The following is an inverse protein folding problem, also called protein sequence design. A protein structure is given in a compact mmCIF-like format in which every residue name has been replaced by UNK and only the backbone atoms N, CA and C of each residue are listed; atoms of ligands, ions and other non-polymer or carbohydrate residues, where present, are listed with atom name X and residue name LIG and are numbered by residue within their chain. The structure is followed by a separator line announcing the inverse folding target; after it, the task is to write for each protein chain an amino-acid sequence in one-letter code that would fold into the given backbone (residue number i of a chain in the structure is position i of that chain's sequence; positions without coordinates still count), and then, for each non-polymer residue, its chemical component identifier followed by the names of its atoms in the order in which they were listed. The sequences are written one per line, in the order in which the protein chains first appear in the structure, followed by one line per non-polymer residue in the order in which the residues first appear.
data_IF_845760985893
#
_entry.id   IF_845760985893
#
_cell.length_a   1.000
_cell.length_b   1.000
_cell.length_c   1.000
_cell.angle_alpha   90.00
_cell.angle_beta   90.00
_cell.angle_gamma   90.00
#
_symmetry.space_group_name_H-M   'P 1'
#
loop_
_entity.id
_entity.type
_entity.pdbx_description
1 polymer ?
#
# COMPACT_ATOMS: atom_id res chain seq x y z
N UNK A 1 -36.59 -12.02 -33.69
CA UNK A 1 -35.91 -12.27 -32.24
C UNK A 1 -35.47 -10.69 -31.22
N UNK A 2 -36.61 -10.35 -30.90
CA UNK A 2 -35.77 -9.09 -29.34
C UNK A 2 -34.75 -9.55 -29.07
N UNK A 3 -33.29 -8.96 -28.69
CA UNK A 3 -32.46 -9.56 -27.87
C UNK A 3 -33.10 -9.11 -26.21
N UNK A 4 -33.00 -10.39 -25.47
CA UNK A 4 -33.47 -10.62 -24.07
C UNK A 4 -32.27 -9.81 -23.56
N UNK A 5 -32.85 -8.24 -23.08
CA UNK A 5 -32.80 -7.72 -22.21
C UNK A 5 -31.76 -7.69 -20.90
N UNK A 6 -30.74 -8.32 -20.54
CA UNK A 6 -30.07 -8.77 -19.31
C UNK A 6 -31.28 -8.10 -18.22
N UNK A 7 -31.50 -8.73 -17.16
CA UNK A 7 -32.54 -8.28 -16.07
C UNK A 7 -31.80 -7.59 -15.23
N UNK A 8 -32.18 -6.53 -14.45
CA UNK A 8 -31.16 -5.72 -13.74
C UNK A 8 -30.77 -7.25 -12.45
N UNK A 9 -31.71 -7.90 -11.57
CA UNK A 9 -31.14 -8.74 -11.07
C UNK A 9 -30.15 -9.77 -11.82
N UNK A 10 -30.51 -10.15 -12.60
CA UNK A 10 -29.32 -10.81 -13.73
C UNK A 10 -27.54 -10.15 -13.87
N UNK A 11 -27.74 -8.83 -13.95
CA UNK A 11 -26.73 -7.95 -14.13
C UNK A 11 -26.05 -7.58 -12.85
N UNK A 12 -26.99 -7.83 -11.79
CA UNK A 12 -26.00 -7.68 -10.38
C UNK A 12 -25.55 -9.11 -9.76
N UNK A 13 -26.42 -9.73 -9.81
CA UNK A 13 -25.69 -11.32 -9.55
C UNK A 13 -24.13 -11.51 -10.43
N UNK A 14 -24.23 -11.10 -11.36
CA UNK A 14 -23.38 -11.05 -12.77
C UNK A 14 -22.11 -10.57 -11.99
N UNK A 15 -22.39 -8.92 -11.88
CA UNK A 15 -21.16 -7.82 -11.43
C UNK A 15 -20.47 -8.46 -9.92
N UNK A 16 -21.46 -9.20 -9.03
CA UNK A 16 -21.40 -9.48 -7.50
C UNK A 16 -20.02 -10.68 -7.63
N UNK A 17 -20.32 -11.61 -8.85
CA UNK A 17 -19.50 -12.81 -9.18
C UNK A 17 -18.04 -12.58 -9.57
N UNK A 18 -18.27 -11.13 -10.55
CA UNK A 18 -17.06 -10.60 -11.31
C UNK A 18 -15.98 -10.09 -10.13
N UNK A 19 -16.50 -9.04 -9.28
CA UNK A 19 -16.02 -8.43 -8.13
C UNK A 19 -15.68 -10.00 -7.42
N UNK A 20 -15.97 -10.98 -6.93
CA UNK A 20 -15.58 -11.82 -6.39
C UNK A 20 -14.32 -12.44 -6.93
N UNK A 21 -14.07 -12.57 -8.20
CA UNK A 21 -13.14 -12.73 -9.03
C UNK A 21 -12.25 -12.20 -8.94
N UNK A 22 -12.37 -10.58 -8.89
CA UNK A 22 -11.72 -9.88 -9.17
C UNK A 22 -10.83 -9.54 -7.64
N UNK A 23 -11.18 -9.85 -6.70
CA UNK A 23 -10.85 -9.81 -5.17
C UNK A 23 -10.27 -11.52 -5.38
N UNK A 24 -10.24 -12.52 -5.60
CA UNK A 24 -9.43 -13.56 -5.81
C UNK A 24 -8.14 -13.17 -6.73
N UNK A 25 -8.15 -12.54 -7.58
CA UNK A 25 -6.92 -12.52 -8.47
C UNK A 25 -6.03 -11.22 -7.84
N UNK A 26 -6.74 -10.25 -7.13
CA UNK A 26 -5.84 -9.78 -6.11
C UNK A 26 -4.64 -10.16 -4.70
N UNK A 27 -5.95 -11.27 -4.41
CA UNK A 27 -5.01 -11.78 -3.17
C UNK A 27 -4.40 -12.68 -3.59
N UNK A 28 -3.69 -13.12 -5.16
CA UNK A 28 -3.01 -14.02 -5.89
C UNK A 28 -1.77 -12.40 -6.45
N UNK A 29 -2.06 -11.60 -6.56
CA UNK A 29 -0.90 -10.58 -6.42
C UNK A 29 -1.10 -10.14 -7.69
N UNK A 30 -2.25 -10.27 -8.37
CA UNK A 30 -2.58 -9.60 -9.82
C UNK A 30 -2.80 -8.03 -9.44
N UNK A 31 -1.69 -7.10 -10.47
CA UNK A 31 -2.54 -5.21 -10.70
C UNK A 31 -3.85 -5.62 -10.37
N UNK A 32 -4.00 -4.05 -9.36
CA UNK A 32 -5.58 -3.78 -9.46
C UNK A 32 -6.05 -3.41 -10.59
N UNK A 33 -5.60 -3.19 -11.50
CA UNK A 33 -6.23 -2.62 -12.82
C UNK A 33 -6.22 -3.94 -13.77
N UNK A 34 -5.89 -4.39 -14.01
CA UNK A 34 -5.85 -6.16 -14.21
C UNK A 34 -6.80 -6.68 -13.35
N UNK A 35 -7.08 -6.91 -12.04
CA UNK A 35 -8.45 -7.35 -11.65
C UNK A 35 -9.07 -7.06 -11.95
N UNK A 36 -9.84 -5.39 -11.81
CA UNK A 36 -10.82 -5.10 -12.05
C UNK A 36 -10.50 -4.51 -13.75
N UNK A 37 -10.06 -5.18 -14.47
CA UNK A 37 -10.63 -4.53 -16.05
C UNK A 37 -12.00 -4.60 -16.07
N UNK A 38 -12.44 -3.71 -16.71
CA UNK A 38 -13.79 -3.83 -16.78
C UNK A 38 -15.09 -3.62 -16.16
N UNK A 39 -14.91 -3.49 -14.72
CA UNK A 39 -15.44 -3.27 -13.54
C UNK A 39 -15.49 -1.95 -12.65
N UNK A 40 -13.99 -1.43 -12.73
CA UNK A 40 -13.85 0.13 -12.19
C UNK A 40 -12.62 0.66 -13.79
N UNK A 41 -12.77 1.93 -13.02
CA UNK A 41 -11.47 2.66 -13.48
C UNK A 41 -9.86 2.08 -13.09
N UNK A 42 -8.85 2.38 -13.95
CA UNK A 42 -7.59 2.26 -13.32
C UNK A 42 -7.32 3.35 -11.91
N UNK A 43 -8.20 4.44 -11.31
CA UNK A 43 -7.59 4.83 -10.77
C UNK A 43 -8.37 4.23 -9.36
N UNK A 44 -9.17 4.25 -9.78
CA UNK A 44 -10.65 3.73 -8.90
C UNK A 44 -10.33 2.30 -8.00
N UNK A 45 -9.68 1.00 -9.16
CA UNK A 45 -9.04 -0.17 -8.90
C UNK A 45 -7.56 0.38 -7.67
N UNK A 46 -6.66 1.09 -8.14
CA UNK A 46 -5.84 1.49 -7.58
C UNK A 46 -5.93 1.98 -5.92
N UNK A 47 -7.07 3.10 -6.04
CA UNK A 47 -7.47 3.79 -5.03
C UNK A 47 -8.02 2.76 -3.73
N UNK A 48 -9.28 1.99 -4.32
CA UNK A 48 -9.47 0.53 -3.22
C UNK A 48 -8.34 -0.18 -2.67
N UNK A 49 -7.28 -1.01 -3.94
CA UNK A 49 -6.56 -1.34 -2.92
C UNK A 49 -5.36 -0.68 -1.88
N UNK A 50 -5.34 0.44 -2.38
CA UNK A 50 -4.40 1.36 -1.41
C UNK A 50 -5.10 1.30 0.11
N UNK A 51 -6.51 1.86 -0.02
CA UNK A 51 -7.71 2.28 1.27
C UNK A 51 -7.59 0.29 1.80
N UNK A 52 -7.70 -0.63 1.17
CA UNK A 52 -7.63 -1.69 1.85
C UNK A 52 -6.95 -2.26 2.31
N UNK A 53 -5.59 -1.94 1.64
CA UNK A 53 -4.62 -2.48 2.29
C UNK A 53 -3.87 -2.13 3.64
N UNK A 54 -4.38 -0.85 3.31
CA UNK A 54 -3.83 -0.12 5.10
C UNK A 54 -4.93 -0.74 6.05
N UNK A 55 -6.39 -0.94 5.62
CA UNK A 55 -7.33 -1.75 6.60
C UNK A 55 -6.60 -2.48 6.89
N UNK A 56 -6.17 -3.62 5.83
CA UNK A 56 -5.91 -4.78 5.96
C UNK A 56 -4.59 -5.09 7.24
N UNK A 57 -3.76 -3.98 7.05
CA UNK A 57 -2.69 -3.74 8.42
C UNK A 57 -3.36 -3.62 9.52
N UNK A 58 -4.03 -2.51 9.73
CA UNK A 58 -4.83 -1.80 10.91
C UNK A 58 -5.51 -2.98 11.65
N UNK A 59 -6.39 -3.45 10.40
CA UNK A 59 -7.35 -5.24 11.07
C UNK A 59 -6.22 -6.38 11.55
N UNK A 60 -5.15 -6.69 10.91
CA UNK A 60 -4.33 -7.44 11.68
C UNK A 60 -3.40 -7.06 12.66
N UNK A 61 -3.18 -5.84 12.96
CA UNK A 61 -2.22 -5.58 14.09
C UNK A 61 -2.69 -4.71 15.40
N UNK A 62 -4.18 -4.41 15.03
CA UNK A 62 -4.83 -3.59 16.26
C UNK A 62 -6.27 -4.80 16.33
N UNK A 63 -6.65 -5.25 15.21
CA UNK A 63 -8.05 -6.27 15.41
C UNK A 63 -9.53 -5.26 15.17
N UNK A 64 -10.43 -5.74 16.45
CA UNK A 64 -11.97 -4.73 16.52
C UNK A 64 -11.38 -3.48 16.70
N UNK A 65 -11.69 -2.19 16.22
CA UNK A 65 -13.10 -2.18 15.09
C UNK A 65 -12.72 -2.29 13.98
N UNK A 66 -11.22 -2.09 13.78
CA UNK A 66 -10.96 -2.35 12.27
C UNK A 66 -11.67 -3.63 11.37
N UNK A 67 -12.32 -3.35 10.13
CA UNK A 67 -12.82 -4.67 9.24
C UNK A 67 -11.70 -5.30 8.99
N UNK A 68 -12.40 -6.71 8.46
CA UNK A 68 -11.39 -7.64 7.74
C UNK A 68 -12.24 -7.38 6.43
N UNK A 69 -10.63 -7.25 5.56
CA UNK A 69 -10.61 -6.47 3.83
C UNK A 69 -10.04 -7.79 3.46
N UNK A 70 -9.56 -8.64 3.89
CA UNK A 70 -9.35 -10.13 3.26
C UNK A 70 -10.27 -10.43 2.01
N UNK A 71 -9.46 -10.75 0.66
CA UNK A 71 -10.63 -11.03 -0.65
C UNK A 71 -11.66 -11.53 -0.31
N UNK A 72 -11.50 -12.84 0.58
CA UNK A 72 -12.23 -14.00 0.80
C UNK A 72 -13.51 -13.24 1.85
N UNK A 73 -13.12 -12.32 2.75
CA UNK A 73 -14.26 -11.75 3.81
C UNK A 73 -14.82 -10.52 2.48
N UNK A 74 -14.43 -9.75 1.74
CA UNK A 74 -15.25 -9.19 0.79
C UNK A 74 -16.15 -9.51 -0.10
N UNK A 75 -15.79 -10.83 -0.54
CA UNK A 75 -16.34 -11.49 -1.57
C UNK A 75 -17.44 -11.98 -0.93
N UNK A 76 -17.64 -12.65 0.70
CA UNK A 76 -18.71 -13.37 0.97
C UNK A 76 -19.84 -11.97 1.12
N UNK A 77 -19.58 -10.84 1.96
CA UNK A 77 -19.97 -9.66 2.47
C UNK A 77 -20.24 -8.54 1.12
N UNK A 78 -20.32 -9.10 -0.41
CA UNK A 78 -20.54 -7.96 -1.04
C UNK A 78 -21.32 -7.31 -1.25
N UNK A 79 -22.68 -8.21 -0.58
CA UNK A 79 -23.98 -7.43 -0.64
C UNK A 79 -24.31 -6.68 0.07
N UNK A 80 -23.26 -6.50 1.27
CA UNK A 80 -23.04 -5.51 2.17
C UNK A 80 -22.52 -4.50 2.56
N UNK A 81 -21.14 -4.30 1.64
CA UNK A 81 -20.49 -2.95 1.80
C UNK A 81 -20.39 -2.43 -0.12
N UNK A 82 -20.80 -3.21 -0.84
CA UNK A 82 -20.97 -3.09 -2.17
C UNK A 82 -22.50 -2.88 -2.89
N UNK A 83 -23.09 -3.34 -1.96
CA UNK A 83 -24.41 -3.60 -2.47
C UNK A 83 -25.23 -2.59 -3.33
N UNK A 84 -25.38 -1.16 -2.65
CA UNK A 84 -25.87 0.02 -3.26
C UNK A 84 -25.37 0.19 -5.05
N UNK A 85 -23.77 -0.21 -5.01
CA UNK A 85 -22.82 0.29 -5.97
C UNK A 85 -23.42 -0.91 -7.57
N UNK A 86 -23.37 -1.87 -6.72
CA UNK A 86 -23.84 -3.52 -7.60
C UNK A 86 -25.12 -3.36 -8.28
N UNK A 87 -26.25 -2.13 -7.02
CA UNK A 87 -27.85 -1.79 -7.75
C UNK A 87 -27.54 -0.04 -9.19
N UNK A 88 -26.73 0.31 -8.67
CA UNK A 88 -26.44 1.48 -9.61
C UNK A 88 -25.61 1.46 -10.72
N UNK A 89 -24.60 -0.21 -10.81
CA UNK A 89 -23.86 -0.64 -11.95
C UNK A 89 -25.19 -1.42 -13.23
N UNK A 90 -25.86 -2.61 -11.76
CA UNK A 90 -26.59 -3.07 -12.71
C UNK A 90 -27.84 -2.43 -13.90
N UNK A 91 -28.12 -1.42 -12.78
CA UNK A 91 -29.01 -0.59 -13.75
C UNK A 91 -28.83 0.48 -14.94
N UNK A 92 -27.38 0.81 -14.60
CA UNK A 92 -26.59 1.55 -15.85
C UNK A 92 -26.05 0.11 -17.13
N UNK A 93 -26.22 -1.22 -16.87
CA UNK A 93 -25.81 -1.98 -17.61
C UNK A 93 -27.26 -2.29 -18.14
N UNK A 94 -27.90 -2.48 -17.39
CA UNK A 94 -29.24 -2.68 -18.31
C UNK A 94 -30.30 -1.62 -19.05
N UNK A 95 -29.67 -0.65 -18.90
CA UNK A 95 -30.22 0.12 -19.74
C UNK A 95 -29.27 0.52 -21.27
N UNK A 96 -28.19 -0.21 -21.11
CA UNK A 96 -27.44 -0.11 -22.19
C UNK A 96 -26.55 0.64 -21.99
N UNK A 97 -25.99 1.52 -21.36
CA UNK A 97 -26.10 2.86 -21.27
C UNK A 97 -24.17 2.54 -20.59
N UNK A 98 -23.46 2.10 -20.75
CA UNK A 98 -22.05 1.51 -20.56
C UNK A 98 -21.49 0.52 -20.88
N UNK A 99 -19.82 0.82 -21.01
CA UNK A 99 -18.95 0.10 -21.69
C UNK A 99 -17.96 -0.74 -20.44
N UNK A 100 -18.45 -0.18 -19.64
CA UNK A 100 -17.71 -0.96 -18.48
C UNK A 100 -19.10 -0.75 -16.93
N UNK A 101 -18.95 -1.61 -15.98
CA UNK A 101 -19.74 -1.27 -14.98
C UNK A 101 -19.39 -0.16 -14.47
N UNK A 102 -17.90 0.54 -13.99
CA UNK A 102 -18.02 1.70 -13.50
C UNK A 102 -18.21 1.74 -12.14
N UNK A 103 -17.71 0.65 -11.19
CA UNK A 103 -18.15 0.46 -9.78
C UNK A 103 -16.82 1.70 -8.97
N UNK A 104 -17.77 2.46 -7.85
CA UNK A 104 -16.81 3.05 -7.00
C UNK A 104 -16.63 1.89 -5.53
N UNK A 105 -15.43 1.11 -5.88
CA UNK A 105 -15.34 0.00 -4.73
C UNK A 105 -14.41 0.89 -3.92
N UNK A 106 -13.63 2.02 -3.86
CA UNK A 106 -12.92 3.18 -2.67
C UNK A 106 -14.05 3.92 -1.75
N UNK A 107 -15.18 4.16 -2.43
CA UNK A 107 -15.69 5.07 -1.87
C UNK A 107 -17.40 3.47 -0.75
N UNK A 108 -17.26 3.01 -1.36
CA UNK A 108 -18.44 1.76 -0.81
C UNK A 108 -17.01 1.04 0.45
N UNK A 109 -15.91 1.03 0.00
CA UNK A 109 -14.87 0.63 1.03
C UNK A 109 -14.62 1.60 2.22
N UNK A 110 -14.95 2.64 2.50
CA UNK A 110 -14.82 4.38 3.60
C UNK A 110 -16.06 3.89 3.88
N UNK A 111 -17.11 3.38 3.52
CA UNK A 111 -18.40 3.02 4.21
C UNK A 111 -18.13 1.97 5.53
N UNK A 112 -16.94 1.31 5.30
CA UNK A 112 -17.01 0.72 6.51
C UNK A 112 -16.10 0.69 7.43
N UNK A 113 -15.22 1.96 7.15
CA UNK A 113 -14.95 2.95 8.41
C UNK A 113 -14.89 3.02 9.75
N UNK A 114 -14.16 2.50 10.48
CA UNK A 114 -15.03 2.38 11.62
C UNK A 114 -15.20 3.76 12.37
N UNK A 115 -16.28 4.29 13.27
CA UNK A 115 -16.47 5.75 13.84
C UNK A 115 -16.44 5.42 15.64
N UNK A 116 -15.60 6.30 16.24
CA UNK A 116 -14.10 7.16 16.02
C UNK A 116 -12.97 7.08 15.01
N UNK A 117 -12.75 5.67 15.34
CA UNK A 117 -11.05 5.10 14.79
C UNK A 117 -10.78 5.99 13.56
N UNK A 118 -11.59 5.93 12.63
CA UNK A 118 -11.34 6.45 11.19
C UNK A 118 -10.34 7.86 11.39
N UNK A 119 -10.56 8.55 12.39
CA UNK A 119 -9.89 9.76 12.17
C UNK A 119 -8.28 9.39 12.46
N UNK A 120 -7.76 8.13 13.03
CA UNK A 120 -6.94 8.08 13.23
C UNK A 120 -6.14 7.60 11.70
N UNK A 121 -6.98 6.67 10.98
CA UNK A 121 -5.96 5.86 9.84
C UNK A 121 -4.98 6.50 9.28
N UNK A 122 -4.96 8.08 8.96
CA UNK A 122 -4.20 8.91 8.56
C UNK A 122 -3.09 8.73 8.81
N UNK A 123 -2.54 8.50 10.88
CA UNK A 123 -1.88 8.78 11.27
C UNK A 123 -1.53 7.32 11.77
N UNK A 124 -1.95 6.12 11.87
CA UNK A 124 -1.64 4.64 12.01
C UNK A 124 -1.32 3.74 10.92
N UNK A 125 -1.80 4.67 9.78
CA UNK A 125 -1.22 3.98 8.46
C UNK A 125 -1.42 4.92 7.27
N UNK A 126 -0.26 6.05 7.36
CA UNK A 126 -0.13 6.70 6.52
C UNK A 126 0.22 6.24 4.84
N UNK A 127 -0.08 7.29 4.16
CA UNK A 127 0.10 7.01 2.50
C UNK A 127 1.59 6.97 2.52
N UNK A 128 2.39 7.76 3.15
CA UNK A 128 3.42 8.45 2.79
C UNK A 128 3.55 8.95 4.35
N UNK A 129 5.71 8.56 4.64
CA UNK A 129 6.50 9.22 5.32
C UNK A 129 7.19 10.04 5.15
N UNK A 130 6.91 11.20 6.15
CA UNK A 130 8.32 12.28 6.21
C UNK A 130 9.96 11.66 6.57
N UNK A 131 10.52 11.72 5.47
CA UNK A 131 11.98 10.88 5.74
C UNK A 131 12.83 12.15 6.45
N UNK A 132 14.53 11.69 7.00
CA UNK A 132 15.38 13.37 7.40
C UNK A 132 15.76 14.01 6.79
N UNK A 133 16.00 13.94 5.27
CA UNK A 133 15.95 14.69 4.09
C UNK A 133 14.51 15.97 3.81
N UNK A 134 13.42 15.66 4.90
CA UNK A 134 12.37 16.11 4.73
C UNK A 134 11.42 15.81 3.31
N UNK A 135 12.18 15.08 3.00
CA UNK A 135 11.11 14.64 1.83
C UNK A 135 9.57 13.76 1.80
N UNK A 136 9.02 13.91 1.50
CA UNK A 136 7.70 12.95 1.60
C UNK A 136 7.23 11.74 0.82
N UNK A 137 7.65 10.42 1.54
CA UNK A 137 7.93 9.18 -0.18
C UNK A 137 6.72 8.02 0.37
N UNK A 138 6.45 7.80 -0.82
CA UNK A 138 5.03 6.76 -0.48
C UNK A 138 5.56 5.12 0.04
N UNK A 139 4.66 4.94 1.17
CA UNK A 139 4.65 3.60 1.19
C UNK A 139 4.27 2.70 0.53
N UNK A 140 4.61 1.58 0.20
CA UNK A 140 4.00 0.19 -0.68
C UNK A 140 3.71 -0.84 0.73
N UNK A 141 2.24 -0.46 0.42
CA UNK A 141 1.53 -1.84 1.62
C UNK A 141 1.75 -2.93 0.84
N UNK A 142 2.01 -4.21 1.51
CA UNK A 142 1.82 -5.27 1.61
C UNK A 142 0.14 -5.49 0.48
N UNK A 143 -0.39 -6.51 0.16
CA UNK A 143 -1.75 -7.05 0.22
C UNK A 143 -2.21 -7.02 1.41
N UNK A 144 -3.50 -6.83 1.57
CA UNK A 144 -4.32 -7.45 3.00
C UNK A 144 -4.10 -9.07 3.37
N UNK A 145 -4.44 -9.74 1.71
CA UNK A 145 -4.16 -11.24 2.00
C UNK A 145 -2.58 -11.74 2.19
N UNK A 146 -1.60 -10.72 2.27
CA UNK A 146 -0.25 -10.87 2.89
C UNK A 146 0.17 -11.25 4.13
N UNK A 147 -0.89 -10.66 5.26
CA UNK A 147 -0.68 -11.18 6.32
C UNK A 147 -1.24 -11.85 6.98
N UNK A 148 -1.05 -12.84 7.68
CA UNK A 148 -1.20 -14.30 8.20
C UNK A 148 -2.77 -14.22 9.12
N UNK A 149 -3.34 -15.04 8.93
CA UNK A 149 -4.55 -15.22 9.33
C UNK A 149 -4.93 -15.02 11.20
N UNK A 150 -5.80 -14.89 12.15
CA UNK A 150 -6.43 -13.68 13.06
C UNK A 150 -5.39 -14.04 14.30
N UNK A 151 -3.65 -15.66 14.39
CA UNK A 151 -3.26 -15.74 15.30
C UNK A 151 -1.49 -14.65 15.32
N UNK A 152 -1.79 -13.63 14.04
CA UNK A 152 -0.69 -13.66 13.53
C UNK A 152 -0.03 -12.51 14.62
N UNK A 153 -1.16 -12.42 15.27
CA UNK A 153 -0.38 -10.54 16.39
C UNK A 153 0.14 -11.35 17.45
N UNK A 154 0.32 -12.64 17.80
CA UNK A 154 0.79 -13.92 18.39
C UNK A 154 2.25 -13.89 17.72
N UNK A 155 1.86 -14.69 16.40
CA UNK A 155 3.13 -14.87 16.10
C UNK A 155 4.29 -14.02 15.04
N UNK A 156 3.86 -12.67 15.14
CA UNK A 156 4.90 -11.73 14.33
C UNK A 156 5.14 -11.22 13.03
N UNK A 157 3.57 -12.52 11.76
CA UNK A 157 3.58 -12.43 10.65
C UNK A 157 2.66 -11.60 9.76
N UNK A 158 3.21 -10.43 10.17
CA UNK A 158 2.57 -9.25 9.99
C UNK A 158 3.66 -8.62 8.76
N UNK A 159 3.26 -8.72 7.64
CA UNK A 159 3.97 -8.66 6.41
C UNK A 159 4.20 -6.63 6.69
N UNK A 160 5.69 -6.20 6.75
CA UNK A 160 5.81 -5.08 6.46
C UNK A 160 5.60 -3.86 5.68
N UNK A 161 4.95 -2.63 5.48
CA UNK A 161 4.97 -1.67 4.97
C UNK A 161 6.57 -1.53 4.01
N UNK A 162 6.31 -1.09 3.25
CA UNK A 162 7.82 -1.10 2.00
C UNK A 162 8.23 0.31 2.26
N UNK A 163 9.37 1.07 2.14
CA UNK A 163 9.67 2.50 2.17
C UNK A 163 11.12 2.62 1.03
N UNK A 164 10.69 2.62 -0.21
CA UNK A 164 11.83 2.93 -1.32
C UNK A 164 12.09 4.07 -0.96
N UNK A 165 13.24 4.24 -0.50
CA UNK A 165 13.86 5.73 -0.34
C UNK A 165 15.82 5.57 -0.81
N UNK A 166 16.23 6.64 -1.30
CA UNK A 166 17.36 6.80 -1.33
C UNK A 166 17.81 6.78 0.27
N UNK A 167 19.51 6.10 -0.08
CA UNK A 167 19.89 5.75 0.86
C UNK A 167 20.75 7.02 1.83
N UNK A 168 20.96 7.55 0.75
CA UNK A 168 21.16 9.37 1.31
C UNK A 168 20.24 10.37 2.44
N UNK A 169 19.42 10.14 1.81
CA UNK A 169 18.07 10.80 2.63
C UNK A 169 17.85 10.44 3.71
N UNK A 170 18.22 8.90 4.62
CA UNK A 170 18.07 8.62 5.76
C UNK A 170 19.22 8.79 6.13
N UNK A 171 20.83 9.87 6.20
CA UNK A 171 21.42 9.88 6.68
C UNK A 171 20.90 10.59 8.34
N UNK A 172 21.94 10.53 9.42
CA UNK A 172 21.19 10.99 10.56
C UNK A 172 20.33 10.47 11.34
N UNK A 173 19.30 9.23 10.64
CA UNK A 173 18.67 8.74 11.08
C UNK A 173 19.29 7.51 12.14
N UNK A 174 19.04 7.32 13.28
CA UNK A 174 19.63 6.21 14.35
C UNK A 174 18.36 5.03 14.58
N UNK A 175 17.15 5.37 14.36
CA UNK A 175 16.24 4.23 14.12
C UNK A 175 15.47 4.17 13.03
N UNK A 176 14.85 2.72 12.84
CA UNK A 176 14.03 2.49 11.92
C UNK A 176 12.58 3.15 12.16
N UNK A 177 11.93 4.09 10.87
CA UNK A 177 10.47 4.45 11.17
C UNK A 177 9.91 3.24 11.55
N UNK A 178 8.36 3.19 12.27
CA UNK A 178 7.96 2.57 12.76
C UNK A 178 6.22 3.24 12.74
N UNK A 179 5.17 2.27 12.17
CA UNK A 179 3.95 2.66 12.44
C UNK A 179 2.95 2.11 13.11
N UNK A 180 1.78 2.36 13.09
CA UNK A 180 0.83 2.13 13.82
C UNK A 180 1.14 1.82 15.57
N UNK A 181 1.77 3.04 15.60
CA UNK A 181 1.69 3.67 16.97
C UNK A 181 3.57 2.79 17.36
N UNK A 182 4.37 2.22 16.22
CA UNK A 182 5.34 1.87 16.74
C UNK A 182 5.53 0.08 16.87
N UNK A 183 4.23 -0.36 16.61
CA UNK A 183 4.08 -1.80 16.87
C UNK A 183 4.70 -2.49 15.40
N UNK A 184 4.34 -1.62 14.02
CA UNK A 184 4.92 -2.33 12.66
C UNK A 184 5.61 -1.72 12.22
N UNK A 185 7.41 -2.45 12.26
CA UNK A 185 8.82 -1.53 11.72
C UNK A 185 8.26 -1.72 10.03
N UNK A 186 9.11 -0.45 9.41
CA UNK A 186 8.68 -0.54 8.26
C UNK A 186 10.11 -0.81 7.16
N UNK A 187 10.48 -1.42 6.87
CA UNK A 187 10.95 -2.05 6.20
C UNK A 187 11.72 -1.23 4.78
N UNK A 188 12.91 -0.72 4.82
CA UNK A 188 13.51 -0.31 4.18
C UNK A 188 13.88 -0.32 3.27
N UNK A 189 13.42 -0.51 1.46
CA UNK A 189 14.10 -0.06 0.45
C UNK A 189 15.35 0.50 0.55
N UNK A 190 16.32 0.65 0.53
CA UNK A 190 17.64 1.56 0.35
C UNK A 190 18.13 1.51 -1.03
N UNK A 191 17.83 2.68 -1.85
CA UNK A 191 17.96 2.82 -2.83
C UNK A 191 19.20 3.85 -3.08
N UNK A 192 20.17 3.34 -4.27
CA UNK A 192 20.99 4.78 -4.53
C UNK A 192 20.83 5.86 -5.29
N UNK A 193 21.61 6.87 -5.44
CA UNK A 193 20.96 7.99 -6.59
C UNK A 193 20.19 8.03 -7.74
N UNK A 194 20.79 6.58 -8.25
CA UNK A 194 19.87 5.90 -9.54
C UNK A 194 18.92 5.11 -9.09
N UNK A 195 18.10 5.48 -8.20
CA UNK A 195 17.13 4.37 -7.79
C UNK A 195 17.45 3.02 -8.06
N UNK A 196 18.29 2.91 -7.67
CA UNK A 196 18.74 1.08 -7.99
C UNK A 196 18.62 0.30 -6.49
N UNK A 197 18.00 -0.65 -6.43
CA UNK A 197 18.15 -1.36 -4.87
C UNK A 197 19.49 -1.27 -4.09
N UNK A 198 20.02 -1.17 -3.49
CA UNK A 198 21.20 -1.57 -2.25
C UNK A 198 21.52 -2.00 -1.19
N UNK A 199 20.39 -1.92 0.01
CA UNK A 199 19.75 -2.94 0.77
C UNK A 199 18.55 -3.12 1.01
N UNK A 200 18.19 -3.90 1.84
CA UNK A 200 16.57 -3.75 2.46
C UNK A 200 17.12 -4.33 3.90
N UNK A 201 16.40 -3.50 4.62
CA UNK A 201 16.38 -3.79 6.20
C UNK A 201 15.59 -3.30 6.75
N UNK A 202 14.55 -3.56 7.69
CA UNK A 202 14.06 -3.30 8.64
C UNK A 202 14.59 -2.96 10.29
N UNK A 203 15.83 -2.89 10.76
CA UNK A 203 16.83 -1.88 11.08
C UNK A 203 18.20 -1.37 10.67
N UNK A 204 17.44 -0.15 10.77
CA UNK A 204 18.64 0.97 10.25
C UNK A 204 19.97 0.92 11.41
N UNK A 205 19.77 0.67 12.27
CA UNK A 205 20.77 1.05 12.99
C UNK A 205 22.21 -0.08 13.25
N UNK A 206 21.43 -1.00 13.12
CA UNK A 206 22.58 -2.20 12.36
C UNK A 206 22.87 -2.06 11.33
N UNK A 207 21.89 -1.68 10.16
CA UNK A 207 22.89 -1.52 9.13
C UNK A 207 23.64 -0.54 8.84
N UNK A 208 23.66 0.46 9.76
CA UNK A 208 24.92 1.66 9.74
C UNK A 208 26.21 0.80 10.81
N UNK A 209 25.59 0.55 11.46
CA UNK A 209 27.08 -0.89 11.73
C UNK A 209 27.55 -1.55 11.53
N UNK A 210 26.78 -2.45 10.29
CA UNK A 210 27.40 -3.33 9.65
C UNK A 210 27.57 -2.91 7.99
N UNK A 211 26.66 -3.56 7.70
CA UNK A 211 26.19 -3.80 6.03
C UNK A 211 26.52 -2.37 5.19
N UNK A 212 26.22 -1.24 5.51
CA UNK A 212 27.11 0.34 5.16
C UNK A 212 28.55 0.42 4.89
N UNK A 213 29.32 -0.56 5.34
CA UNK A 213 30.21 0.08 4.82
C UNK A 213 30.69 -0.48 3.71
N UNK A 214 30.40 -1.83 3.37
CA UNK A 214 30.68 -2.67 2.18
C UNK A 214 29.87 -1.75 1.17
N UNK A 215 28.02 -1.17 1.03
CA UNK A 215 27.80 -0.33 0.21
C UNK A 215 28.37 0.70 -0.11
N UNK A 216 29.07 1.30 0.86
CA UNK A 216 29.86 2.61 0.56
C UNK A 216 31.08 2.36 -0.27
N UNK A 217 31.55 1.29 0.08
CA UNK A 217 33.33 0.92 -1.11
C UNK A 217 32.56 0.58 -2.35
N UNK A 218 31.82 0.17 -2.58
CA UNK A 218 31.05 -0.25 -3.84
C UNK A 218 30.60 0.62 -4.74
N UNK A 219 29.87 2.03 -4.02
CA UNK A 219 28.88 2.49 -4.69
C UNK A 219 29.70 4.09 -4.82
N UNK A 220 30.72 4.29 -3.95
CA UNK A 220 31.36 5.60 -3.87
C UNK A 220 32.12 6.11 -5.05
N UNK A 221 32.54 5.18 -5.98
CA UNK A 221 32.97 5.05 -7.01
C UNK A 221 32.37 5.33 -8.48
N UNK A 222 31.15 4.61 -8.22
CA UNK A 222 29.75 4.89 -9.52
C UNK A 222 29.36 6.06 -9.37
N UNK A 223 29.14 6.30 -7.91
CA UNK A 223 28.18 7.96 -7.91
C UNK A 223 28.96 8.74 -6.87
N UNK A 224 30.17 9.33 -7.51
CA UNK A 224 31.72 10.25 -7.13
C UNK A 224 30.64 11.53 -6.45
N UNK A 225 29.37 12.43 -7.72
CA UNK A 225 29.03 13.31 -7.13
C UNK A 225 28.09 13.13 -5.86
N UNK A 226 28.04 11.93 -5.13
CA UNK A 226 27.17 12.37 -4.22
C UNK A 226 27.69 11.91 -2.53
N UNK A 227 26.71 12.19 -1.40
CA UNK A 227 28.18 11.76 0.00
C UNK A 227 27.70 10.55 0.22
N UNK A 228 29.06 10.26 0.49
CA UNK A 228 28.92 8.45 1.28
C UNK A 228 30.05 8.82 2.06
N UNK A 229 29.31 9.57 3.68
CA UNK A 229 30.36 9.20 4.87
C UNK A 229 30.81 8.44 5.48
N UNK A 230 31.70 8.87 6.11
CA UNK A 230 32.38 7.42 6.79
C UNK A 230 31.26 6.94 7.77
N UNK A 231 30.65 7.96 9.12
CA UNK A 231 29.58 7.77 9.54
C UNK A 231 28.60 8.52 9.13
N UNK A 232 27.37 7.46 8.54
CA UNK A 232 26.29 7.72 8.25
C UNK A 232 25.03 8.35 9.32
N UNK A 233 25.29 8.08 10.38
CA UNK A 233 23.94 8.31 11.85
C UNK A 233 24.36 9.41 12.08
N UNK A 234 25.46 10.01 11.44
CA UNK A 234 25.68 11.54 12.05
C UNK A 234 26.21 12.57 10.96
N UNK A 235 25.72 12.16 9.45
CA UNK A 235 25.90 12.49 8.55
C UNK A 235 24.46 13.60 8.46
N UNK A 236 24.85 14.61 7.76
CA UNK A 236 23.02 15.65 7.18
C UNK A 236 22.52 14.84 5.96
N UNK A 237 21.31 14.20 6.32
CA UNK A 237 20.45 13.46 5.30
C UNK A 237 20.44 14.52 4.04
N UNK A 238 20.39 13.94 3.04
CA UNK A 238 20.41 15.51 2.02
C UNK A 238 19.85 13.97 0.13
N UNK A 239 18.37 15.12 -0.51
CA UNK A 239 18.04 14.49 -1.68
C UNK A 239 19.02 14.89 -2.43
N UNK A 240 20.15 15.61 -2.70
CA UNK A 240 20.91 16.07 -3.52
C UNK A 240 22.52 15.33 -3.74
N UNK A 241 23.27 16.10 -4.17
CA UNK A 241 24.21 15.96 -4.75
C UNK A 241 24.93 16.44 -3.42
N UNK A 242 26.42 15.91 -3.36
CA UNK A 242 27.49 16.71 -2.18
C UNK A 242 27.63 18.55 -2.74
N UNK A 243 27.58 18.85 -3.93
CA UNK A 243 27.66 20.14 -4.41
C UNK A 243 26.39 20.73 -3.70
N UNK A 244 25.38 20.77 -3.94
CA UNK A 244 24.01 21.05 -3.45
C UNK A 244 23.75 21.30 -2.18
N UNK A 245 23.83 20.00 -1.45
CA UNK A 245 23.71 19.66 -0.02
C UNK A 245 24.56 20.63 0.92
N UNK A 246 25.50 21.17 0.13
CA UNK A 246 26.69 22.43 1.54
C UNK A 246 26.30 23.25 1.06
N UNK A 247 25.77 24.23 -0.30
CA UNK A 247 25.05 24.88 -0.25
C UNK A 247 23.43 25.62 0.40
N UNK A 248 22.87 24.28 1.13
CA UNK A 248 21.45 24.47 1.80
C UNK A 248 21.41 24.60 3.26
#
# INVERSE_FOLDING_TARGET
STPVGVSENGARAALRTAVGRALTALAQGDAPESAFAGLATSGEAQSFSGLRDRLGLLHTVIGTPWPDVRAAHLAETAEDWLGLELDRAARALAAGSGRSAGLRLHEALQGLLPWPEAADLDRLAPTRLEVPSGSSVRLEYPSADAHGDDDAVTSGDVAPPVLPVKLQEMFGATQSPAIVDGRVPVLLHLLSPARRPLAVTADLASFWAGAYAHVRAENRGRYPKHPWPEDPATAQPTKHTTIRAARG
#
